data_IF_525575189951
#
_entry.id   IF_525575189951
#
_cell.length_a   1.000
_cell.length_b   1.000
_cell.length_c   1.000
_cell.angle_alpha   90.00
_cell.angle_beta   90.00
_cell.angle_gamma   90.00
#
_symmetry.space_group_name_H-M   'P 1'
#
loop_
_entity.id
_entity.type
_entity.pdbx_description
1 polymer ?
#
# COMPACT_ATOMS: atom_id res chain seq x y z
N UNK A 1 -2.17 -19.42 18.92
CA UNK A 1 -2.09 -18.07 19.09
C UNK A 1 -4.00 -17.73 19.39
N UNK A 2 -4.06 -16.96 19.98
CA UNK A 2 -5.36 -17.05 20.27
C UNK A 2 -6.06 -15.58 19.70
N UNK A 3 -7.49 -15.34 19.24
CA UNK A 3 -8.09 -14.30 18.05
C UNK A 3 -9.01 -13.87 19.66
N UNK A 4 -9.00 -12.63 19.80
CA UNK A 4 -9.39 -11.29 20.42
C UNK A 4 -10.45 -10.99 19.43
N UNK A 5 -11.40 -10.97 19.06
CA UNK A 5 -12.13 -10.52 17.86
C UNK A 5 -13.04 -9.69 18.41
N UNK A 6 -12.83 -7.97 18.17
CA UNK A 6 -14.36 -7.46 18.48
C UNK A 6 -15.50 -7.19 17.22
N UNK A 7 -16.33 -8.46 17.65
CA UNK A 7 -17.26 -9.04 16.77
C UNK A 7 -18.53 -8.09 17.34
N UNK A 8 -18.92 -7.17 16.19
CA UNK A 8 -20.00 -6.23 16.10
C UNK A 8 -21.42 -7.47 16.10
N UNK A 9 -22.08 -7.44 17.44
CA UNK A 9 -23.76 -7.13 17.23
C UNK A 9 -24.00 -6.02 17.61
N UNK A 10 -25.88 -5.64 17.15
CA UNK A 10 -25.76 -4.69 17.72
C UNK A 10 -25.83 -3.91 19.00
N UNK A 11 -25.13 -4.59 20.49
CA UNK A 11 -24.26 -3.72 21.52
C UNK A 11 -23.06 -4.29 21.72
N UNK A 12 -22.00 -4.28 20.35
CA UNK A 12 -20.49 -4.45 20.85
C UNK A 12 -20.15 -4.84 21.84
N UNK A 13 -20.33 -6.17 22.16
CA UNK A 13 -19.70 -6.92 23.28
C UNK A 13 -18.69 -7.51 22.69
N UNK A 14 -17.44 -7.76 23.40
CA UNK A 14 -15.79 -8.40 23.43
C UNK A 14 -15.98 -9.56 23.31
N UNK A 15 -15.33 -9.93 22.00
CA UNK A 15 -15.68 -12.08 22.57
C UNK A 15 -14.06 -12.81 22.20
N UNK A 16 -13.90 -13.90 22.95
CA UNK A 16 -12.86 -14.31 22.78
C UNK A 16 -13.10 -15.83 22.09
N UNK A 17 -12.40 -16.20 21.67
CA UNK A 17 -12.35 -17.87 21.04
C UNK A 17 -11.22 -18.04 21.25
N UNK A 18 -11.47 -19.52 21.85
CA UNK A 18 -10.35 -20.22 22.22
C UNK A 18 -11.25 -21.90 22.63
N UNK A 19 -9.92 -22.88 22.13
CA UNK A 19 -10.74 -24.41 22.41
C UNK A 19 -11.83 -24.95 21.17
N UNK A 20 -11.90 -24.16 20.52
CA UNK A 20 -13.35 -24.50 19.41
C UNK A 20 -14.84 -23.76 20.47
N UNK A 21 -14.96 -22.99 21.33
CA UNK A 21 -15.68 -22.25 22.61
C UNK A 21 -15.46 -21.20 22.34
N UNK A 22 -16.35 -20.16 22.08
CA UNK A 22 -17.11 -18.61 22.35
C UNK A 22 -17.07 -18.26 23.52
N UNK A 23 -16.64 -17.09 23.79
CA UNK A 23 -16.97 -16.66 25.53
C UNK A 23 -17.47 -14.97 24.90
N UNK A 24 -18.39 -14.22 25.97
CA UNK A 24 -18.27 -12.95 25.57
C UNK A 24 -18.00 -12.61 27.02
N UNK A 25 -17.68 -11.23 27.59
CA UNK A 25 -16.81 -10.61 28.41
C UNK A 25 -18.31 -10.46 29.32
N UNK A 26 -17.99 -10.91 30.45
CA UNK A 26 -18.83 -10.63 31.68
C UNK A 26 -18.21 -9.33 32.75
N UNK A 27 -17.70 -9.00 32.88
CA UNK A 27 -16.92 -8.26 33.70
C UNK A 27 -15.41 -7.66 33.49
N UNK A 28 -15.27 -6.33 33.90
CA UNK A 28 -13.72 -6.09 33.86
C UNK A 28 -13.20 -5.75 35.05
N UNK A 29 -12.42 -5.83 35.64
CA UNK A 29 -11.49 -5.29 37.16
C UNK A 29 -9.94 -4.98 36.74
N UNK A 30 -9.79 -4.02 37.43
CA UNK A 30 -8.16 -3.18 37.48
C UNK A 30 -7.00 -4.29 36.65
N UNK A 31 -6.96 -5.30 37.48
CA UNK A 31 -5.65 -6.51 36.33
C UNK A 31 -6.44 -7.18 35.35
N UNK A 32 -7.86 -7.53 35.27
CA UNK A 32 -8.33 -9.13 34.82
C UNK A 32 -9.97 -8.65 34.37
N UNK A 33 -9.84 -9.13 32.83
CA UNK A 33 -11.24 -9.71 32.57
C UNK A 33 -11.85 -10.97 32.59
N UNK A 34 -12.84 -11.16 33.03
CA UNK A 34 -13.80 -12.17 33.27
C UNK A 34 -14.54 -12.42 32.07
N UNK A 35 -14.77 -13.90 31.02
CA UNK A 35 -15.24 -14.27 30.27
C UNK A 35 -15.88 -14.97 30.43
N UNK A 36 -17.14 -15.30 29.57
CA UNK A 36 -17.95 -16.65 30.18
C UNK A 36 -18.70 -16.94 28.67
N UNK A 37 -19.19 -18.33 28.48
CA UNK A 37 -19.47 -19.04 27.77
C UNK A 37 -20.79 -18.47 27.13
N UNK A 38 -20.92 -18.61 26.19
CA UNK A 38 -22.12 -17.35 24.72
C UNK A 38 -22.89 -18.64 25.31
N UNK A 39 -23.33 -19.74 25.48
CA UNK A 39 -24.12 -20.68 25.50
C UNK A 39 -24.50 -20.68 27.10
N UNK A 40 -24.11 -19.29 28.11
CA UNK A 40 -24.38 -19.64 29.33
C UNK A 40 -25.72 -19.77 29.82
N UNK A 41 -26.65 -19.37 28.89
CA UNK A 41 -28.14 -18.77 28.86
C UNK A 41 -28.82 -19.82 28.38
N UNK A 42 -28.11 -20.81 27.41
CA UNK A 42 -28.93 -21.42 26.30
C UNK A 42 -29.09 -23.16 26.85
N UNK A 43 -27.84 -23.31 27.21
CA UNK A 43 -27.35 -24.38 27.87
C UNK A 43 -26.65 -25.19 28.85
N UNK A 44 -26.83 -23.71 29.47
CA UNK A 44 -26.63 -23.53 31.20
C UNK A 44 -24.95 -23.50 31.50
N UNK A 45 -24.57 -23.84 30.36
CA UNK A 45 -23.03 -23.87 30.31
C UNK A 45 -21.92 -22.51 31.23
N UNK A 46 -21.67 -22.89 32.01
CA UNK A 46 -21.01 -22.27 33.50
C UNK A 46 -19.64 -21.95 32.71
N UNK A 47 -18.98 -22.41 32.20
CA UNK A 47 -17.87 -22.17 31.78
C UNK A 47 -16.87 -20.98 31.52
N UNK A 48 -16.05 -20.51 31.85
CA UNK A 48 -14.78 -19.33 32.47
C UNK A 48 -14.06 -18.97 32.16
N UNK A 49 -13.49 -18.16 31.11
CA UNK A 49 -12.31 -17.70 31.37
C UNK A 49 -11.45 -16.14 31.59
N UNK A 50 -10.67 -16.20 32.80
CA UNK A 50 -9.62 -15.05 32.52
C UNK A 50 -8.59 -14.37 31.83
N UNK A 51 -8.46 -13.35 31.42
CA UNK A 51 -7.73 -12.63 30.87
C UNK A 51 -6.60 -11.54 31.65
N UNK A 52 -5.64 -11.47 31.44
CA UNK A 52 -4.85 -10.21 31.76
C UNK A 52 -5.55 -8.92 31.11
N UNK A 53 -5.47 -7.48 31.51
CA UNK A 53 -6.45 -7.03 30.67
C UNK A 53 -5.19 -6.31 29.98
N UNK A 54 -3.74 -6.10 30.24
CA UNK A 54 -2.71 -5.76 29.78
C UNK A 54 -2.00 -6.28 28.46
N UNK A 55 -1.52 -6.99 29.03
CA UNK A 55 -1.10 -8.53 28.04
C UNK A 55 -2.16 -9.39 27.26
N UNK A 56 -3.18 -8.97 27.62
CA UNK A 56 -4.21 -10.33 27.36
C UNK A 56 -4.18 -11.55 27.34
N UNK A 57 -3.24 -11.98 27.74
CA UNK A 57 -2.50 -13.20 28.23
C UNK A 57 -4.14 -14.44 29.10
N UNK A 58 -4.00 -15.84 28.78
CA UNK A 58 -5.41 -16.51 29.36
C UNK A 58 -4.60 -16.93 31.00
N UNK A 59 -4.89 -16.02 31.74
CA UNK A 59 -4.98 -16.43 33.39
C UNK A 59 -5.82 -17.45 34.32
N UNK A 60 -6.33 -17.98 33.35
CA UNK A 60 -7.45 -19.07 33.85
C UNK A 60 -8.41 -19.65 32.95
N UNK A 61 -9.27 -21.31 33.22
CA UNK A 61 -10.26 -21.57 32.82
C UNK A 61 -10.76 -22.21 34.06
N UNK A 62 -11.84 -22.29 34.15
CA UNK A 62 -12.70 -22.73 35.17
C UNK A 62 -14.15 -23.02 34.44
N UNK A 63 -14.49 -24.33 34.97
CA UNK A 63 -15.62 -24.71 34.68
C UNK A 63 -15.87 -25.69 33.71
N UNK A 64 -16.37 -26.96 33.40
CA UNK A 64 -16.12 -27.57 31.90
C UNK A 64 -17.00 -27.00 31.42
N UNK A 65 -16.65 -27.49 29.56
CA UNK A 65 -17.92 -27.01 28.77
C UNK A 65 -18.73 -28.15 28.74
N UNK A 66 -20.21 -27.80 29.15
CA UNK A 66 -21.40 -29.10 28.69
C UNK A 66 -22.25 -28.43 27.21
N UNK A 67 -21.93 -27.48 27.22
CA UNK A 67 -22.46 -27.37 25.56
C UNK A 67 -21.17 -28.09 24.38
N UNK A 68 -21.85 -28.37 23.40
CA UNK A 68 -21.44 -29.12 22.28
C UNK A 68 -20.77 -27.93 21.75
N UNK A 69 -19.71 -28.30 21.26
CA UNK A 69 -18.51 -27.53 20.09
C UNK A 69 -19.56 -28.30 18.18
N UNK A 70 -19.66 -27.01 18.53
CA UNK A 70 -20.35 -27.00 16.88
C UNK A 70 -19.41 -25.79 15.70
N UNK A 71 -18.78 -26.92 15.27
CA UNK A 71 -17.45 -26.44 14.42
C UNK A 71 -18.09 -25.65 12.93
N UNK A 72 -19.46 -25.79 13.02
CA UNK A 72 -20.17 -25.25 11.89
C UNK A 72 -20.98 -23.97 12.69
N UNK A 73 -21.02 -23.68 13.43
CA UNK A 73 -21.40 -22.37 14.50
C UNK A 73 -20.62 -21.74 14.37
N UNK A 74 -19.48 -22.08 14.71
CA UNK A 74 -17.91 -21.15 14.78
C UNK A 74 -17.41 -20.59 13.58
N UNK A 75 -17.56 -21.20 12.77
CA UNK A 75 -17.26 -20.94 11.25
C UNK A 75 -18.28 -19.71 10.49
N UNK A 76 -19.18 -20.08 11.25
CA UNK A 76 -20.46 -18.99 10.41
C UNK A 76 -19.88 -17.76 11.70
N UNK A 77 -19.54 -17.85 12.41
CA UNK A 77 -19.07 -16.62 13.60
C UNK A 77 -18.17 -16.02 12.96
N UNK A 78 -16.83 -16.56 12.86
CA UNK A 78 -15.47 -16.59 12.34
C UNK A 78 -15.75 -15.45 10.88
N UNK A 79 -16.40 -15.95 10.17
CA UNK A 79 -16.95 -15.27 8.84
C UNK A 79 -17.41 -14.24 9.00
N UNK A 80 -18.57 -13.79 10.06
CA UNK A 80 -19.10 -12.50 10.36
C UNK A 80 -18.28 -11.26 10.80
N UNK A 81 -17.14 -11.96 11.55
CA UNK A 81 -16.10 -11.22 12.24
C UNK A 81 -15.29 -10.59 11.00
N UNK A 82 -14.71 -11.69 10.30
CA UNK A 82 -14.04 -11.46 9.26
C UNK A 82 -14.75 -10.40 8.02
N UNK A 83 -16.19 -10.73 7.73
CA UNK A 83 -16.50 -9.36 6.76
C UNK A 83 -16.53 -8.28 7.38
N UNK A 84 -17.13 -8.27 8.92
CA UNK A 84 -17.32 -6.91 9.57
C UNK A 84 -15.63 -6.00 9.83
N UNK A 85 -15.00 -7.07 10.07
CA UNK A 85 -13.51 -6.70 9.51
C UNK A 85 -12.83 -5.93 8.40
N UNK A 86 -13.10 -6.31 7.45
CA UNK A 86 -13.04 -6.02 5.75
C UNK A 86 -13.80 -5.16 5.55
N UNK A 87 -15.62 -4.83 5.71
CA UNK A 87 -15.87 -4.08 5.59
C UNK A 87 -15.65 -2.50 6.61
N UNK A 88 -14.76 -2.57 7.64
CA UNK A 88 -14.36 -1.22 7.93
C UNK A 88 -12.65 -1.14 8.08
N UNK A 89 -12.10 -1.76 7.82
CA UNK A 89 -10.37 -1.87 7.37
C UNK A 89 -10.28 -1.81 5.87
N UNK A 90 -10.91 -1.72 4.75
CA UNK A 90 -10.36 -2.54 3.38
C UNK A 90 -12.28 -1.57 2.40
N UNK A 91 -11.64 -1.18 1.22
CA UNK A 91 -12.32 -0.56 0.49
C UNK A 91 -13.18 -1.21 -0.71
N UNK A 92 -12.51 -3.05 -0.18
CA UNK A 92 -13.00 -3.79 -1.41
C UNK A 92 -14.64 -3.79 -1.62
N UNK A 93 -15.27 -4.13 -2.82
CA UNK A 93 -16.44 -4.12 -3.24
C UNK A 93 -17.15 -5.25 -2.14
N UNK A 94 -18.59 -5.12 -1.58
CA UNK A 94 -19.21 -5.66 -1.02
C UNK A 94 -19.48 -7.54 -1.38
N UNK A 95 -19.23 -7.60 -2.90
CA UNK A 95 -19.47 -8.68 -3.46
C UNK A 95 -17.93 -9.57 -3.22
N UNK A 96 -16.81 -9.06 -3.57
CA UNK A 96 -15.57 -9.34 -3.31
C UNK A 96 -15.58 -9.34 -2.07
N UNK A 97 -15.34 -9.23 -0.96
CA UNK A 97 -15.68 -9.36 0.69
C UNK A 97 -15.96 -10.83 0.94
N UNK A 98 -17.77 -10.74 0.10
CA UNK A 98 -18.11 -11.95 0.50
C UNK A 98 -17.82 -12.94 -0.17
N UNK A 99 -17.56 -13.42 -1.34
CA UNK A 99 -16.96 -13.90 -2.26
C UNK A 99 -15.61 -14.70 -1.74
N UNK A 100 -14.61 -14.03 -1.22
CA UNK A 100 -13.35 -14.12 -0.48
C UNK A 100 -13.65 -14.81 0.96
N UNK A 101 -14.87 -14.51 1.37
CA UNK A 101 -15.08 -14.89 2.90
C UNK A 101 -15.88 -16.10 2.83
N UNK A 102 -16.66 -16.26 1.74
CA UNK A 102 -16.72 -17.97 1.41
C UNK A 102 -16.20 -18.65 1.04
N UNK A 103 -14.74 -18.61 0.23
CA UNK A 103 -13.56 -19.38 -0.15
C UNK A 103 -13.38 -20.57 1.14
N UNK A 104 -13.32 -19.66 2.11
CA UNK A 104 -13.11 -20.64 3.55
C UNK A 104 -13.99 -21.30 4.04
N UNK A 105 -15.24 -21.33 3.54
CA UNK A 105 -16.16 -22.37 4.38
C UNK A 105 -16.53 -23.56 4.22
N UNK A 106 -17.03 -24.54 5.36
CA UNK A 106 -17.55 -25.92 4.75
C UNK A 106 -19.05 -25.64 4.42
N UNK A 107 -19.33 -26.46 3.46
CA UNK A 107 -20.59 -26.50 2.95
C UNK A 107 -21.93 -26.61 4.11
N UNK A 108 -21.79 -27.50 5.27
CA UNK A 108 -22.68 -26.99 6.31
C UNK A 108 -22.75 -25.95 7.04
N UNK A 109 -21.86 -25.27 6.87
CA UNK A 109 -21.68 -23.55 7.34
C UNK A 109 -22.61 -22.79 6.25
N UNK A 110 -22.64 -23.00 5.29
CA UNK A 110 -23.22 -22.14 3.98
C UNK A 110 -24.82 -22.29 4.30
N UNK A 111 -25.40 -22.65 4.87
CA UNK A 111 -26.89 -23.46 5.14
C UNK A 111 -27.01 -22.64 6.19
N UNK A 112 -26.43 -22.29 7.07
CA UNK A 112 -26.41 -21.35 8.13
C UNK A 112 -26.31 -20.00 8.18
N UNK A 113 -25.59 -19.64 7.56
CA UNK A 113 -25.37 -18.07 6.56
C UNK A 113 -26.47 -17.68 6.48
N UNK A 114 -26.95 -15.91 6.74
CA UNK A 114 -27.94 -15.20 5.96
C UNK A 114 -27.67 -14.73 4.54
N UNK A 115 -28.64 -15.20 3.96
CA UNK A 115 -28.67 -14.33 2.17
C UNK A 115 -27.76 -13.60 1.82
N UNK A 116 -27.10 -13.76 0.76
CA UNK A 116 -25.55 -12.93 0.49
C UNK A 116 -26.17 -11.71 0.34
N UNK A 117 -27.16 -11.23 0.49
CA UNK A 117 -27.78 -9.62 -0.02
C UNK A 117 -28.14 -8.68 1.18
N UNK A 118 -28.27 -9.80 1.69
CA UNK A 118 -28.53 -9.03 3.67
C UNK A 118 -27.18 -9.07 4.23
N UNK A 119 -26.23 -10.04 3.20
CA UNK A 119 -24.48 -9.17 4.27
C UNK A 119 -24.31 -8.27 3.84
N UNK A 120 -24.65 -8.27 2.31
CA UNK A 120 -23.86 -7.00 1.89
C UNK A 120 -24.79 -5.67 1.84
N UNK A 121 -25.98 -5.99 2.55
CA UNK A 121 -26.47 -4.46 3.18
C UNK A 121 -25.70 -4.30 4.08
N UNK A 122 -25.43 -4.82 5.11
CA UNK A 122 -25.15 -4.88 6.44
C UNK A 122 -23.34 -4.56 5.95
N UNK A 123 -22.52 -4.72 5.15
CA UNK A 123 -21.59 -4.63 4.68
C UNK A 123 -21.60 -2.85 4.37
N UNK A 124 -22.89 -2.07 3.99
CA UNK A 124 -22.94 -1.28 3.02
C UNK A 124 -22.96 -0.29 4.12
N UNK A 125 -24.03 -0.95 4.99
CA UNK A 125 -24.68 0.21 6.61
C UNK A 125 -23.29 0.21 7.40
N UNK A 126 -22.54 -0.99 7.47
CA UNK A 126 -21.06 -0.70 8.42
C UNK A 126 -20.40 0.81 8.06
N UNK A 127 -20.31 0.62 6.31
CA UNK A 127 -19.23 1.34 6.25
C UNK A 127 -19.70 3.08 5.95
N UNK A 128 -20.93 3.12 6.16
CA UNK A 128 -21.80 4.20 6.35
C UNK A 128 -21.83 4.79 7.67
N UNK A 129 -22.51 4.06 8.78
CA UNK A 129 -22.59 4.16 10.30
C UNK A 129 -21.17 4.83 10.31
N UNK A 130 -19.89 4.11 9.95
CA UNK A 130 -18.08 4.49 11.00
C UNK A 130 -17.76 5.34 9.78
N UNK A 131 -18.83 5.98 8.75
CA UNK A 131 -18.35 7.16 8.09
C UNK A 131 -16.88 6.89 6.99
N UNK A 132 -16.84 5.47 6.31
CA UNK A 132 -15.81 4.97 5.78
C UNK A 132 -15.32 5.71 4.25
N UNK A 133 -14.01 6.27 4.66
CA UNK A 133 -14.06 7.76 3.60
C UNK A 133 -13.56 6.48 2.02
N UNK A 134 -14.51 6.50 1.38
CA UNK A 134 -14.57 6.41 -0.26
C UNK A 134 -13.25 6.69 -1.14
N UNK A 135 -12.55 5.81 -1.29
CA UNK A 135 -10.96 6.33 -2.25
C UNK A 135 -11.79 6.42 -3.87
N UNK A 136 -11.89 7.78 -4.25
CA UNK A 136 -11.98 8.05 -5.51
C UNK A 136 -12.21 6.91 -6.78
N UNK A 137 -12.42 5.98 -7.58
CA UNK A 137 -12.53 5.30 -8.02
C UNK A 137 -13.03 5.65 -9.28
N UNK A 138 -13.22 6.86 -9.59
CA UNK A 138 -13.57 7.77 -10.94
C UNK A 138 -12.80 8.51 -11.26
N UNK A 139 -11.73 8.47 -12.21
CA UNK A 139 -11.38 9.32 -13.03
C UNK A 139 -11.28 10.54 -13.18
N UNK A 140 -12.45 11.19 -12.97
CA UNK A 140 -12.75 12.50 -13.49
C UNK A 140 -13.26 12.80 -11.82
N UNK A 141 -12.96 12.46 -10.97
CA UNK A 141 -13.04 12.52 -9.26
C UNK A 141 -12.98 14.07 -9.20
N UNK A 142 -13.85 15.14 -8.62
CA UNK A 142 -13.48 16.49 -8.50
C UNK A 142 -12.60 16.83 -7.30
N UNK A 143 -12.60 16.70 -6.26
CA UNK A 143 -11.75 16.80 -5.17
C UNK A 143 -11.20 15.08 -4.25
N UNK A 144 -10.05 15.39 -4.13
CA UNK A 144 -9.71 14.30 -2.86
C UNK A 144 -10.04 14.58 -1.76
N UNK A 145 -10.93 13.25 -1.21
CA UNK A 145 -11.34 14.19 0.07
C UNK A 145 -10.46 14.40 1.46
N UNK A 146 -10.77 15.13 2.46
CA UNK A 146 -9.64 15.75 3.29
C UNK A 146 -9.05 14.74 3.76
N UNK A 147 -9.66 13.99 4.46
CA UNK A 147 -9.02 12.76 5.28
C UNK A 147 -8.12 11.78 4.44
N UNK A 148 -7.76 12.01 3.20
CA UNK A 148 -6.99 11.61 2.06
C UNK A 148 -5.87 11.94 1.87
N UNK A 149 -5.80 13.61 2.25
CA UNK A 149 -5.14 14.53 2.18
C UNK A 149 -3.97 14.75 3.06
N UNK A 150 -4.09 14.07 4.63
CA UNK A 150 -3.83 13.83 5.56
C UNK A 150 -2.81 12.95 5.97
N UNK A 151 -1.32 12.77 6.53
CA UNK A 151 -0.92 11.88 6.94
C UNK A 151 -1.48 11.35 8.61
N UNK A 152 -0.30 10.48 9.03
CA UNK A 152 -1.40 9.93 10.41
C UNK A 152 -1.04 10.64 11.55
N UNK A 153 -0.64 11.78 11.51
CA UNK A 153 -0.04 12.88 11.93
C UNK A 153 -0.91 14.05 12.08
N UNK A 154 -2.33 13.86 11.20
CA UNK A 154 -3.24 14.72 10.89
C UNK A 154 -2.35 16.01 10.44
N UNK A 155 -1.11 15.62 9.64
CA UNK A 155 -1.13 17.25 8.86
C UNK A 155 -0.86 17.00 7.19
N UNK A 156 -0.80 17.76 6.72
CA UNK A 156 -1.23 18.43 5.15
C UNK A 156 -0.01 17.33 4.46
N UNK A 157 -0.65 16.32 3.60
CA UNK A 157 0.32 15.23 2.81
C UNK A 157 0.65 15.47 1.59
N UNK A 158 -0.85 15.85 1.12
CA UNK A 158 -1.21 16.15 -0.60
C UNK A 158 -0.56 17.48 -0.20
N UNK A 159 0.27 17.23 -1.61
CA UNK A 159 1.08 18.43 -1.84
C UNK A 159 0.53 19.92 -3.24
N UNK A 160 -0.04 18.75 -4.14
CA UNK A 160 -0.05 19.25 -5.45
C UNK A 160 -1.41 18.39 -5.91
N UNK A 161 -2.60 18.71 -6.34
CA UNK A 161 -3.50 18.48 -7.15
C UNK A 161 -3.75 19.26 -8.46
N UNK A 162 -3.06 18.91 -9.68
CA UNK A 162 -2.92 19.65 -10.84
C UNK A 162 -4.64 19.80 -11.57
N UNK A 163 -5.80 19.83 -10.63
CA UNK A 163 -7.48 19.48 -11.21
C UNK A 163 -7.66 18.64 -12.00
N UNK A 164 -8.69 18.31 -11.80
CA UNK A 164 -9.43 17.27 -12.50
C UNK A 164 -9.33 17.36 -14.10
N UNK A 165 -8.74 16.00 -14.72
CA UNK A 165 -8.31 16.16 -16.01
C UNK A 165 -7.60 14.98 -16.48
N UNK A 166 -7.31 14.26 -17.56
CA UNK A 166 -6.94 12.90 -18.30
C UNK A 166 -5.12 13.33 -17.68
N UNK A 167 -5.03 14.48 -17.37
CA UNK A 167 -3.62 14.31 -16.82
C UNK A 167 -3.14 15.00 -15.68
N UNK A 168 -4.40 14.61 -14.74
CA UNK A 168 -4.14 14.69 -13.42
C UNK A 168 -3.39 14.13 -12.20
N UNK A 169 -2.33 14.92 -11.70
CA UNK A 169 -1.49 14.59 -11.13
C UNK A 169 -1.27 14.80 -9.39
N UNK A 170 -1.51 13.79 -8.62
CA UNK A 170 -1.05 14.00 -7.26
C UNK A 170 -0.08 13.89 -7.29
N UNK A 171 0.50 14.67 -5.95
CA UNK A 171 2.03 14.63 -5.01
C UNK A 171 1.52 14.87 -3.88
N UNK A 172 1.96 13.85 -3.26
CA UNK A 172 2.12 13.47 -1.45
C UNK A 172 3.69 13.43 -1.45
N UNK A 173 3.59 14.22 0.08
CA UNK A 173 5.47 14.38 0.94
C UNK A 173 4.87 15.03 1.88
N UNK A 174 5.59 14.92 3.27
CA UNK A 174 5.17 15.77 4.12
C UNK A 174 6.26 16.75 4.04
N UNK A 175 5.94 17.82 5.05
CA UNK A 175 7.23 18.87 5.34
C UNK A 175 9.00 18.60 5.32
N UNK A 176 8.81 17.27 6.30
CA UNK A 176 10.09 17.18 6.25
C UNK A 176 10.82 15.80 4.82
N UNK A 177 9.90 15.52 4.90
CA UNK A 177 10.23 14.71 3.28
C UNK A 177 10.79 15.88 2.28
N UNK A 178 10.04 16.55 2.54
CA UNK A 178 10.39 18.00 1.36
C UNK A 178 11.57 18.66 1.77
N UNK A 179 11.61 18.83 2.72
CA UNK A 179 12.97 19.16 3.24
C UNK A 179 14.38 18.16 3.09
N UNK A 180 14.05 17.08 2.91
CA UNK A 180 15.47 16.18 3.00
C UNK A 180 15.70 16.18 1.66
N UNK A 181 14.00 16.18 0.41
CA UNK A 181 15.08 16.27 -1.29
C UNK A 181 15.35 17.47 -1.42
N UNK A 182 14.81 18.42 -0.60
CA UNK A 182 15.79 19.98 -1.19
C UNK A 182 17.22 19.88 -0.28
N UNK A 183 17.75 19.16 0.60
CA UNK A 183 18.80 19.18 1.46
C UNK A 183 19.77 18.14 0.83
N UNK A 184 19.72 16.92 0.05
CA UNK A 184 20.22 15.87 -0.62
C UNK A 184 20.78 16.38 -2.04
N UNK A 185 22.11 15.26 -2.16
CA UNK A 185 22.71 16.06 -3.44
C UNK A 185 22.03 14.44 -4.41
N UNK A 186 22.16 13.23 -3.92
CA UNK A 186 21.54 12.24 -4.77
C UNK A 186 20.34 11.66 -4.67
N UNK A 187 19.47 11.01 -5.58
CA UNK A 187 17.99 11.31 -6.21
C UNK A 187 18.53 9.72 -6.46
N UNK A 188 17.17 8.77 -6.42
CA UNK A 188 16.83 7.68 -6.94
C UNK A 188 15.22 7.97 -7.64
N UNK A 189 15.16 7.60 -9.07
CA UNK A 189 13.34 7.54 -8.99
C UNK A 189 13.04 5.95 -9.75
N UNK A 190 11.87 6.00 -9.01
CA UNK A 190 11.63 4.83 -9.44
C UNK A 190 9.88 5.07 -9.95
N UNK A 191 9.58 4.10 -10.86
CA UNK A 191 7.98 4.02 -11.27
C UNK A 191 7.71 2.41 -11.11
N UNK A 192 6.59 2.55 -10.17
CA UNK A 192 6.06 1.29 -9.99
C UNK A 192 4.43 1.15 -10.43
N UNK A 193 4.16 -0.28 -10.44
CA UNK A 193 2.50 -0.04 -11.11
C UNK A 193 1.74 -0.85 -10.31
N UNK A 194 2.24 -1.53 -9.46
CA UNK A 194 1.87 -3.07 -8.46
C UNK A 194 1.21 -2.35 -7.41
N UNK A 195 1.28 -1.38 -7.16
CA UNK A 195 0.62 -0.88 -5.83
C UNK A 195 -0.37 0.70 -6.15
N UNK A 196 -0.91 1.10 -7.25
CA UNK A 196 -1.75 1.98 -7.46
C UNK A 196 -3.05 1.83 -8.13
N UNK A 197 -4.03 3.01 -7.37
CA UNK A 197 -5.47 2.70 -8.05
C UNK A 197 -5.52 2.61 -9.11
N UNK A 198 -6.50 2.12 -9.51
CA UNK A 198 -7.08 1.69 -10.79
C UNK A 198 -7.19 3.41 -11.64
N UNK A 199 -7.63 3.91 -11.22
CA UNK A 199 -7.52 5.46 -11.55
C UNK A 199 -6.45 6.06 -12.15
N UNK A 200 -5.12 5.22 -12.04
CA UNK A 200 -4.23 6.22 -12.14
C UNK A 200 -3.35 5.03 -12.76
N UNK A 201 -2.39 5.41 -13.65
CA UNK A 201 -1.56 4.95 -14.50
C UNK A 201 0.27 3.97 -13.60
N UNK A 202 0.54 5.30 -13.09
CA UNK A 202 1.80 5.11 -12.19
C UNK A 202 1.85 5.33 -10.87
N UNK A 203 2.31 5.00 -10.06
CA UNK A 203 2.83 5.86 -8.86
C UNK A 203 4.36 6.25 -9.17
N UNK A 204 4.73 7.07 -9.09
CA UNK A 204 6.07 7.70 -9.40
C UNK A 204 6.65 8.09 -7.96
N UNK A 205 8.13 7.30 -7.59
CA UNK A 205 8.51 7.77 -6.51
C UNK A 205 9.79 8.51 -6.89
N UNK A 206 10.06 9.75 -5.96
CA UNK A 206 11.96 10.14 -5.58
C UNK A 206 12.14 9.13 -4.24
N UNK A 207 13.47 8.47 -4.44
CA UNK A 207 13.94 8.63 -3.35
C UNK A 207 15.38 9.64 -2.98
N UNK A 208 15.47 9.53 -2.05
CA UNK A 208 16.59 10.61 -1.11
C UNK A 208 17.58 10.46 -0.34
N UNK A 209 19.15 10.07 -0.63
CA UNK A 209 19.59 10.06 1.09
C UNK A 209 19.71 10.58 2.15
N UNK A 210 19.31 9.99 3.03
CA UNK A 210 19.14 10.04 4.73
C UNK A 210 19.17 9.34 5.65
N UNK A 211 20.19 9.92 6.70
CA UNK A 211 21.04 9.18 7.40
C UNK A 211 21.55 7.78 6.78
N UNK A 212 22.53 7.99 5.77
CA UNK A 212 23.00 7.13 4.76
C UNK A 212 22.01 5.71 4.31
N UNK A 213 20.57 6.15 4.28
CA UNK A 213 19.80 5.22 3.97
C UNK A 213 18.54 5.44 2.79
N UNK A 214 18.13 5.16 1.82
CA UNK A 214 17.82 5.30 0.11
C UNK A 214 15.99 5.16 1.02
N UNK A 215 15.37 6.50 1.06
CA UNK A 215 13.92 6.37 1.68
C UNK A 215 13.28 7.59 0.77
N UNK A 216 12.03 7.18 0.59
CA UNK A 216 10.94 7.79 -0.38
C UNK A 216 10.65 8.86 0.35
N UNK A 217 11.03 9.88 -0.61
CA UNK A 217 10.52 11.48 0.23
C UNK A 217 9.37 12.31 -0.36
N UNK A 218 9.02 11.85 -2.00
CA UNK A 218 8.27 12.19 -2.94
C UNK A 218 7.29 10.76 -3.46
N UNK A 219 5.80 11.29 -3.46
CA UNK A 219 5.02 9.75 -4.06
C UNK A 219 4.10 10.79 -5.50
N UNK A 220 4.15 10.63 -6.29
CA UNK A 220 3.64 11.32 -7.19
C UNK A 220 2.09 10.12 -7.81
N UNK A 221 0.95 10.10 -8.27
CA UNK A 221 0.09 9.70 -8.83
C UNK A 221 -0.22 10.02 -10.31
N UNK A 222 0.61 9.37 -11.55
CA UNK A 222 0.14 10.18 -12.69
C UNK A 222 -0.67 8.80 -13.40
N UNK A 223 -1.67 10.03 -13.98
CA UNK A 223 -2.55 9.12 -15.55
C UNK A 223 -2.02 8.87 -16.28
N UNK A 224 -0.88 9.23 -16.62
CA UNK A 224 -0.16 9.26 -17.79
C UNK A 224 1.54 8.52 -17.43
N UNK A 225 2.25 8.08 -18.94
CA UNK A 225 3.74 8.27 -19.11
C UNK A 225 4.43 8.85 -20.10
N UNK A 226 3.80 9.94 -20.78
CA UNK A 226 4.84 10.81 -21.46
C UNK A 226 5.73 11.62 -21.31
N UNK A 227 6.12 12.46 -21.85
CA UNK A 227 6.96 13.41 -21.27
C UNK A 227 6.39 14.57 -20.55
N UNK A 228 5.55 15.39 -21.38
CA UNK A 228 4.62 15.88 -20.58
C UNK A 228 4.14 16.35 -19.54
N UNK A 229 3.52 14.93 -19.66
CA UNK A 229 3.52 14.28 -17.58
C UNK A 229 4.32 14.84 -16.77
N UNK A 230 6.08 14.05 -17.27
CA UNK A 230 6.62 14.22 -16.57
C UNK A 230 7.10 15.82 -16.40
N UNK A 231 7.38 16.20 -17.18
CA UNK A 231 7.82 17.71 -17.32
C UNK A 231 6.92 18.76 -16.36
N UNK A 232 5.87 18.35 -16.63
CA UNK A 232 4.68 18.70 -15.64
C UNK A 232 4.61 18.53 -13.86
N UNK A 233 4.94 17.14 -13.95
CA UNK A 233 5.10 16.76 -12.03
C UNK A 233 6.48 17.53 -12.04
N UNK A 234 7.43 17.36 -13.28
CA UNK A 234 8.86 17.85 -11.94
C UNK A 234 8.89 19.89 -12.04
N UNK A 235 8.02 20.13 -12.72
CA UNK A 235 7.52 21.94 -12.42
C UNK A 235 6.79 22.11 -11.03
N UNK A 236 5.66 20.68 -11.24
CA UNK A 236 4.77 21.21 -9.63
C UNK A 236 5.94 20.76 -8.67
N UNK A 237 6.82 20.14 -8.83
CA UNK A 237 7.74 19.48 -7.43
C UNK A 237 8.58 20.46 -7.21
N UNK A 238 9.15 21.39 -8.35
CA UNK A 238 9.99 22.58 -7.79
C UNK A 238 8.94 23.78 -7.31
N UNK A 239 8.03 23.91 -7.50
CA UNK A 239 6.91 24.82 -7.01
C UNK A 239 6.81 24.57 -5.54
N UNK A 240 6.77 23.20 -5.36
CA UNK A 240 6.97 22.77 -3.40
C UNK A 240 7.88 22.58 -2.73
N UNK A 241 9.17 22.70 -3.99
CA UNK A 241 10.45 22.13 -3.40
C UNK A 241 11.72 22.82 -3.88
N UNK A 242 11.43 24.33 -3.78
CA UNK A 242 12.14 25.74 -4.85
C UNK A 242 13.30 25.41 -4.86
N UNK A 243 14.29 24.75 -3.74
CA UNK A 243 15.64 24.21 -3.71
C UNK A 243 16.57 23.47 -4.00
N UNK A 244 15.10 22.26 -4.32
CA UNK A 244 15.55 21.23 -4.74
C UNK A 244 16.14 21.24 -6.40
N UNK A 245 17.64 21.43 -6.26
CA UNK A 245 18.41 21.45 -7.58
C UNK A 245 18.06 20.04 -7.68
N UNK A 246 18.40 19.43 -8.98
CA UNK A 246 18.34 17.69 -9.04
C UNK A 246 19.84 18.40 -10.21
N UNK A 247 21.09 18.76 -10.01
CA UNK A 247 22.14 19.13 -10.28
C UNK A 247 22.73 18.20 -11.29
N UNK A 248 22.02 17.23 -12.30
CA UNK A 248 22.84 16.18 -12.44
C UNK A 248 21.75 15.67 -13.77
N UNK A 249 20.36 15.71 -14.09
CA UNK A 249 19.36 14.91 -14.55
C UNK A 249 18.57 16.13 -15.56
N UNK A 250 18.52 17.01 -15.72
CA UNK A 250 17.64 18.68 -15.98
C UNK A 250 18.43 18.61 -17.49
N UNK A 251 19.59 18.16 -17.83
CA UNK A 251 20.15 18.66 -18.97
C UNK A 251 19.77 17.74 -19.85
N UNK A 252 20.18 16.59 -19.52
CA UNK A 252 19.88 15.08 -20.57
C UNK A 252 18.51 14.50 -20.22
N UNK A 253 17.40 14.61 -19.34
CA UNK A 253 16.33 14.28 -19.08
C UNK A 253 15.46 14.86 -20.66
N UNK A 254 15.91 16.31 -20.18
CA UNK A 254 14.60 17.03 -21.43
C UNK A 254 15.44 16.50 -22.30
N UNK A 255 16.24 16.88 -22.83
CA UNK A 255 16.56 16.26 -24.30
C UNK A 255 16.45 14.90 -24.36
N UNK A 256 16.44 13.88 -23.62
CA UNK A 256 16.19 13.03 -23.79
C UNK A 256 14.86 12.43 -24.21
N UNK A 257 14.14 13.38 -23.67
CA UNK A 257 12.38 13.37 -23.81
C UNK A 257 11.67 13.77 -24.92
N UNK A 258 12.32 14.28 -25.59
CA UNK A 258 12.34 15.63 -26.75
C UNK A 258 12.70 15.32 -28.19
N UNK A 259 14.31 14.92 -27.61
CA UNK A 259 14.54 14.07 -29.31
C UNK A 259 14.68 12.70 -29.35
N UNK A 260 14.27 11.72 -29.65
CA UNK A 260 14.01 10.30 -29.93
C UNK A 260 15.31 9.82 -30.62
N UNK A 261 15.80 11.01 -31.19
CA UNK A 261 17.62 10.01 -31.89
C UNK A 261 18.38 10.37 -30.68
N UNK A 262 18.37 11.07 -29.47
CA UNK A 262 19.33 11.53 -28.42
C UNK A 262 18.50 9.87 -27.15
N UNK A 263 17.21 9.73 -27.09
CA UNK A 263 16.52 8.75 -26.01
C UNK A 263 17.10 7.22 -27.31
N UNK A 264 17.15 6.99 -28.37
CA UNK A 264 17.78 6.17 -29.51
C UNK A 264 19.10 5.77 -28.93
N UNK A 265 19.85 6.76 -29.06
CA UNK A 265 21.11 6.43 -28.73
C UNK A 265 21.52 5.78 -27.16
N UNK A 266 21.23 6.93 -26.27
CA UNK A 266 21.41 6.05 -24.76
C UNK A 266 20.84 4.84 -25.00
N UNK A 267 19.35 4.13 -25.38
CA UNK A 267 19.22 2.35 -25.89
C UNK A 267 20.73 2.18 -26.10
N UNK A 268 21.13 2.29 -27.31
CA UNK A 268 21.91 1.73 -27.77
C UNK A 268 23.24 1.56 -26.83
N UNK A 269 23.68 2.48 -26.33
CA UNK A 269 24.63 2.60 -25.20
C UNK A 269 23.93 1.44 -24.21
N UNK A 270 22.78 1.96 -23.40
CA UNK A 270 22.88 0.68 -22.56
C UNK A 270 22.60 -0.89 -22.99
N UNK A 271 22.61 -0.64 -24.22
CA UNK A 271 21.96 -2.31 -25.09
C UNK A 271 23.43 -3.19 -25.39
N UNK A 272 24.23 -2.01 -24.68
CA UNK A 272 26.05 -2.84 -25.09
C UNK A 272 26.15 -3.72 -23.38
N UNK A 273 25.22 -3.33 -22.47
CA UNK A 273 25.29 -4.72 -21.38
C UNK A 273 24.39 -6.37 -21.42
N UNK A 274 24.16 -6.36 -23.28
CA UNK A 274 23.38 -7.32 -23.57
C UNK A 274 24.33 -8.09 -24.74
N UNK A 275 25.40 -7.67 -25.22
CA UNK A 275 26.32 -8.16 -26.51
C UNK A 275 27.32 -9.35 -25.42
N UNK A 276 27.33 -10.27 -26.24
CA UNK A 276 28.36 -11.22 -25.96
C UNK A 276 29.55 -10.47 -25.50
N UNK A 277 30.08 -10.94 -24.27
CA UNK A 277 31.78 -10.57 -23.47
C UNK A 277 32.52 -10.33 -24.70
N UNK A 278 32.63 -11.01 -25.83
CA UNK A 278 33.89 -10.58 -26.75
C UNK A 278 33.55 -9.88 -27.98
N UNK A 279 31.97 -9.68 -28.01
CA UNK A 279 31.83 -8.26 -28.76
C UNK A 279 31.07 -7.19 -28.26
N UNK A 280 31.68 -6.60 -26.80
CA UNK A 280 31.34 -5.54 -26.25
C UNK A 280 32.04 -4.45 -26.77
N UNK A 281 33.57 -4.79 -26.59
CA UNK A 281 34.64 -3.67 -26.88
C UNK A 281 34.47 -2.85 -28.65
N UNK A 282 34.29 -4.35 -29.27
CA UNK A 282 33.43 -3.95 -30.57
C UNK A 282 32.52 -2.83 -31.11
N UNK A 283 31.60 -3.18 -30.28
CA UNK A 283 30.32 -2.90 -30.15
C UNK A 283 30.25 -1.49 -30.13
N UNK A 284 31.05 -1.10 -28.49
CA UNK A 284 31.58 0.29 -27.91
C UNK A 284 32.26 1.13 -28.86
N UNK A 285 33.54 0.37 -29.19
CA UNK A 285 33.79 1.20 -30.58
C UNK A 285 33.29 1.62 -31.49
N UNK A 286 32.35 0.92 -32.01
CA UNK A 286 31.28 1.22 -32.82
C UNK A 286 30.21 2.57 -32.89
N UNK A 287 30.18 2.31 -31.48
CA UNK A 287 28.96 3.29 -30.86
C UNK A 287 29.74 4.67 -30.73
N UNK A 288 31.38 4.79 -30.28
CA UNK A 288 32.40 6.03 -30.71
C UNK A 288 31.81 6.80 -31.90
N UNK A 289 32.45 5.52 -32.82
CA UNK A 289 32.37 6.48 -34.24
C UNK A 289 30.86 6.86 -34.94
N UNK A 290 30.42 6.62 -34.36
CA UNK A 290 28.63 6.61 -34.77
C UNK A 290 28.14 8.02 -33.86
N UNK A 291 28.63 8.09 -32.58
CA UNK A 291 28.08 9.11 -31.34
C UNK A 291 29.18 10.29 -31.69
N UNK A 292 28.08 11.86 -31.46
CA UNK A 292 29.02 12.53 -31.22
C UNK A 292 29.36 13.40 -29.77
N UNK A 293 30.06 14.41 -29.62
CA UNK A 293 30.61 14.49 -28.49
C UNK A 293 29.46 15.21 -27.29
N UNK A 294 28.23 14.82 -27.55
CA UNK A 294 27.02 14.98 -26.52
C UNK A 294 27.22 14.12 -25.59
N UNK A 295 27.57 13.11 -25.83
CA UNK A 295 27.45 11.84 -25.28
C UNK A 295 28.84 11.35 -24.70
N UNK A 296 29.46 11.67 -24.91
CA UNK A 296 31.08 11.93 -24.04
C UNK A 296 31.07 11.40 -22.79
N UNK A 297 30.20 12.08 -22.10
CA UNK A 297 30.71 11.99 -20.45
C UNK A 297 29.63 10.61 -19.70
N UNK A 298 28.38 10.20 -20.47
CA UNK A 298 27.99 9.03 -20.79
C UNK A 298 28.62 7.76 -21.55
N UNK A 299 29.53 8.23 -21.89
CA UNK A 299 30.30 7.15 -22.74
C UNK A 299 31.53 6.37 -21.74
N UNK A 300 32.16 7.35 -21.35
CA UNK A 300 33.33 7.54 -20.63
C UNK A 300 32.96 7.08 -19.21
N UNK A 301 31.84 7.15 -18.49
CA UNK A 301 30.99 6.14 -17.62
C UNK A 301 30.77 4.61 -18.27
N UNK A 302 30.49 4.72 -18.86
CA UNK A 302 30.25 3.42 -19.23
C UNK A 302 31.20 2.18 -19.51
N UNK A 303 32.84 3.15 -20.26
CA UNK A 303 34.03 2.81 -20.44
C UNK A 303 34.22 2.47 -19.07
N UNK A 304 34.41 3.64 -17.73
CA UNK A 304 35.12 3.45 -16.75
C UNK A 304 34.21 2.04 -15.63
N UNK A 305 33.08 2.30 -16.10
CA UNK A 305 32.38 1.46 -15.22
C UNK A 305 32.02 -0.16 -15.53
N UNK A 306 31.41 -0.15 -16.75
CA UNK A 306 31.25 -1.56 -17.19
C UNK A 306 32.60 -2.26 -17.78
N UNK A 307 32.94 -1.76 -19.43
CA UNK A 307 33.78 -2.40 -19.76
C UNK A 307 35.31 -2.44 -19.11
N UNK A 308 35.26 -1.37 -17.96
CA UNK A 308 36.72 -1.14 -17.47
C UNK A 308 37.49 -0.48 -18.55
N UNK A 309 38.58 0.16 -17.97
CA UNK A 309 39.75 0.40 -18.49
C UNK A 309 40.60 -0.68 -18.58
N UNK A 310 40.69 -0.82 -20.14
CA UNK A 310 41.56 -1.65 -20.43
C UNK A 310 42.66 -1.53 -20.11
N UNK A 311 43.35 -2.49 -18.71
CA UNK A 311 45.10 -1.98 -18.78
C UNK A 311 45.77 -1.62 -19.20
N UNK A 312 45.97 -0.63 -18.82
CA UNK A 312 47.24 0.06 -19.94
C UNK A 312 48.64 -0.48 -18.88
N UNK A 313 48.84 -1.24 -19.77
CA UNK A 313 49.98 -2.24 -19.99
C UNK A 313 50.36 -2.37 -21.31
#
# INVERSE_FOLDING_TARGET
MFTISQSGTSKQRPQLDLDGFSYVRDRITSDKIYWRCIKYKSDHCHARLHTCLESKTILKHTGDHICKFDATENQVRQFSQQVTGRALNTQEDPDVIVTNCYKKLSDPSLARLPVRDNIKRRIRMLRQKNQIVKEPNDPQFQSVPTQLTLNHRQEQFLQCDTCPGDDRILIFASPEQLHVLQTSQDFLVDGTFKVVPEIFYQLFIIHAVYRQHTVPVVYALLRRKDAGTYTCLFDEIVKIAPNWLPASSLGHQAQYQKDSTFSHNIHKIAALAFLDPNSVLSGFESLCEQLDDQYDNILDYFEETYIGMALIH
#
